data_IF_613608979650
#
_entry.id   IF_613608979650
#
_cell.length_a   1.000
_cell.length_b   1.000
_cell.length_c   1.000
_cell.angle_alpha   90.00
_cell.angle_beta   90.00
_cell.angle_gamma   90.00
#
_symmetry.space_group_name_H-M   'P 1'
#
loop_
_entity.id
_entity.type
_entity.pdbx_description
1 polymer ?
#
# COMPACT_ATOMS: atom_id res chain seq x y z
N UNK A 1 -13.11 -4.73 13.36
CA UNK A 1 -12.67 -4.20 12.13
C UNK A 1 -11.21 -5.09 11.85
N UNK A 2 -11.34 -5.30 10.64
CA UNK A 2 -10.15 -5.64 10.04
C UNK A 2 -9.57 -4.93 8.74
N UNK A 3 -8.26 -4.90 8.72
CA UNK A 3 -7.64 -3.51 7.89
C UNK A 3 -6.36 -3.94 7.18
N UNK A 4 -6.34 -4.05 5.55
CA UNK A 4 -4.89 -4.70 4.94
C UNK A 4 -3.91 -3.19 5.50
N UNK A 5 -2.63 -3.09 5.26
CA UNK A 5 -1.96 -2.08 5.30
C UNK A 5 -2.78 -1.04 4.07
N UNK A 6 -2.29 0.17 4.66
CA UNK A 6 -2.70 1.04 3.05
C UNK A 6 -1.17 1.53 2.51
N UNK A 7 -0.21 1.14 2.61
CA UNK A 7 0.99 1.06 2.59
C UNK A 7 1.89 -0.40 2.10
N UNK A 8 2.43 -0.13 0.45
CA UNK A 8 3.08 -1.13 -0.28
C UNK A 8 3.97 -2.10 0.80
N UNK A 9 4.44 -2.88 0.66
CA UNK A 9 6.01 -3.39 1.09
C UNK A 9 7.12 -3.03 0.27
N UNK A 10 8.12 -2.95 0.99
CA UNK A 10 8.97 -3.56 2.35
C UNK A 10 8.73 -2.26 3.58
N UNK A 11 7.71 -1.09 3.46
CA UNK A 11 7.57 -0.12 4.19
C UNK A 11 7.27 -0.68 5.48
N UNK A 12 7.13 -0.08 6.28
CA UNK A 12 6.40 -1.04 8.23
C UNK A 12 6.85 0.50 9.17
N UNK A 13 5.44 0.51 9.84
CA UNK A 13 5.05 1.35 10.69
C UNK A 13 6.38 1.71 11.69
N UNK A 14 7.13 2.93 11.36
CA UNK A 14 8.15 3.37 12.73
C UNK A 14 8.10 3.25 14.15
N UNK A 15 8.98 2.17 14.62
CA UNK A 15 9.20 1.81 16.33
C UNK A 15 9.41 2.99 16.92
N UNK A 16 9.81 4.25 16.50
CA UNK A 16 9.64 5.25 17.10
C UNK A 16 8.73 6.38 16.99
N UNK A 17 7.72 6.12 16.38
CA UNK A 17 6.60 6.78 16.36
C UNK A 17 5.56 5.96 16.41
N UNK A 18 5.30 5.34 17.73
CA UNK A 18 3.72 4.32 18.10
C UNK A 18 2.66 5.10 18.15
N UNK A 19 1.67 4.49 18.35
CA UNK A 19 0.34 5.20 19.02
C UNK A 19 0.53 5.27 20.19
N UNK A 20 0.07 6.56 20.98
CA UNK A 20 0.13 6.69 22.30
C UNK A 20 0.98 7.70 22.56
N UNK A 21 1.22 8.14 24.22
CA UNK A 21 2.19 8.70 24.79
C UNK A 21 3.42 8.44 24.57
N UNK A 22 4.02 9.94 23.29
CA UNK A 22 5.57 9.94 23.24
C UNK A 22 6.42 11.02 23.42
N UNK A 23 7.71 11.42 23.21
CA UNK A 23 8.09 12.63 23.00
C UNK A 23 7.82 13.36 21.26
N UNK A 24 7.21 14.38 21.50
CA UNK A 24 7.20 15.30 20.12
C UNK A 24 8.22 15.12 19.18
N UNK A 25 8.48 14.72 18.13
CA UNK A 25 9.94 15.04 17.79
C UNK A 25 10.29 15.94 17.14
N UNK A 26 9.33 17.31 17.39
CA UNK A 26 9.95 18.50 16.89
C UNK A 26 10.02 19.94 18.18
N UNK A 27 9.05 19.46 19.26
CA UNK A 27 8.53 19.80 20.81
C UNK A 27 9.43 19.83 21.73
N UNK A 28 10.09 18.09 21.41
CA UNK A 28 10.57 17.34 22.53
C UNK A 28 9.24 17.08 23.76
N UNK A 29 8.02 17.60 23.52
CA UNK A 29 7.12 17.86 24.86
C UNK A 29 6.51 16.29 24.79
N UNK A 30 5.86 16.15 25.96
CA UNK A 30 5.18 14.86 26.10
C UNK A 30 3.57 14.67 25.41
N UNK A 31 3.31 14.25 24.46
CA UNK A 31 1.76 14.52 23.50
C UNK A 31 1.35 13.33 22.74
N UNK A 32 0.12 12.95 23.03
CA UNK A 32 -0.37 11.62 22.68
C UNK A 32 -0.77 11.42 21.05
N UNK A 33 -0.22 10.23 20.47
CA UNK A 33 0.08 10.78 18.97
C UNK A 33 -0.82 9.39 18.77
N UNK A 34 -2.15 10.11 18.02
CA UNK A 34 -3.30 9.30 17.66
C UNK A 34 -3.18 8.57 16.46
N UNK A 35 -2.31 8.37 16.20
CA UNK A 35 -2.32 7.02 15.27
C UNK A 35 -0.68 6.31 14.96
N UNK A 36 -0.45 5.83 14.01
CA UNK A 36 0.70 5.41 13.86
C UNK A 36 1.56 6.01 12.34
N UNK A 37 3.33 5.97 12.45
CA UNK A 37 4.03 7.03 11.54
C UNK A 37 3.89 5.82 10.34
N UNK A 38 4.33 5.82 9.29
CA UNK A 38 5.21 5.30 8.17
C UNK A 38 5.70 6.00 7.29
N UNK A 39 7.36 6.14 7.81
CA UNK A 39 8.39 6.50 6.29
C UNK A 39 7.69 5.95 5.15
N UNK A 40 7.49 6.63 4.29
CA UNK A 40 7.27 6.51 2.49
C UNK A 40 7.79 7.94 1.83
N UNK A 41 8.50 7.39 0.67
CA UNK A 41 8.92 8.84 -0.43
C UNK A 41 7.87 9.30 -0.54
N UNK A 42 7.93 10.45 -0.91
CA UNK A 42 6.68 11.29 -1.70
C UNK A 42 6.19 10.89 -2.99
N UNK A 43 5.29 10.60 -2.85
CA UNK A 43 4.24 10.37 -4.09
C UNK A 43 3.97 8.02 -3.77
N UNK A 44 4.59 7.91 -2.95
CA UNK A 44 4.46 6.19 -3.02
C UNK A 44 2.64 6.14 -2.40
N UNK A 45 2.05 5.26 -3.50
CA UNK A 45 0.54 4.82 -3.50
C UNK A 45 -0.12 4.59 -2.19
N UNK A 46 -0.97 4.86 -2.14
CA UNK A 46 -1.78 4.67 -1.10
C UNK A 46 -3.30 3.91 -1.51
N UNK A 47 -3.64 2.71 -0.83
CA UNK A 47 -4.64 2.28 -0.83
C UNK A 47 -5.71 1.98 0.01
N UNK A 48 -7.20 1.96 -0.09
CA UNK A 48 -8.12 1.77 1.35
C UNK A 48 -7.82 0.41 1.47
N UNK A 49 -7.31 0.97 3.22
CA UNK A 49 -7.50 -0.36 4.12
C UNK A 49 -8.69 -1.78 4.04
N UNK A 50 -9.80 -1.25 4.11
CA UNK A 50 -10.75 -1.84 3.71
C UNK A 50 -12.24 -1.47 2.64
N UNK A 51 -13.03 -1.82 2.65
CA UNK A 51 -14.36 -1.38 2.07
C UNK A 51 -15.04 -0.21 2.32
N UNK A 52 -15.45 0.80 2.05
CA UNK A 52 -15.89 2.00 2.68
C UNK A 52 -16.21 3.18 1.47
N UNK A 53 -16.39 4.58 2.07
CA UNK A 53 -16.88 5.54 1.69
C UNK A 53 -16.14 6.95 1.50
N UNK A 54 -15.72 7.21 0.95
CA UNK A 54 -14.74 8.65 1.20
C UNK A 54 -15.71 10.02 1.71
N UNK A 55 -15.46 10.04 2.89
CA UNK A 55 -16.34 10.71 4.12
C UNK A 55 -15.94 12.37 4.05
N UNK A 56 -14.67 12.46 3.99
CA UNK A 56 -13.75 13.59 3.98
C UNK A 56 -12.71 13.89 3.45
N UNK A 57 -12.60 15.10 2.29
CA UNK A 57 -11.06 15.46 2.00
C UNK A 57 -10.75 16.54 2.40
N UNK A 58 -9.60 17.30 2.59
CA UNK A 58 -9.22 18.39 2.98
C UNK A 58 -8.00 18.87 3.22
N UNK A 59 -7.30 19.85 3.77
CA UNK A 59 -5.86 20.82 4.42
C UNK A 59 -6.16 21.12 5.39
N UNK A 60 -5.20 21.43 6.22
CA UNK A 60 -4.71 22.13 7.16
C UNK A 60 -3.59 22.33 7.92
N UNK A 61 -3.05 23.84 8.78
CA UNK A 61 -1.82 23.89 8.47
C UNK A 61 -1.31 22.02 9.58
N UNK A 62 -2.04 21.26 10.67
CA UNK A 62 -0.80 20.49 10.69
C UNK A 62 -0.96 19.17 10.33
N UNK A 63 -2.35 19.04 9.35
CA UNK A 63 -2.20 17.60 8.87
C UNK A 63 -1.81 17.52 7.46
N UNK A 64 -1.27 18.36 7.18
CA UNK A 64 -1.62 18.60 5.81
C UNK A 64 -2.88 18.17 4.96
N UNK A 65 -2.51 17.90 3.69
CA UNK A 65 -3.61 17.39 2.99
C UNK A 65 -3.93 15.62 3.44
N UNK A 66 -5.41 15.75 3.20
CA UNK A 66 -5.94 14.65 4.77
C UNK A 66 -7.20 14.74 3.45
N UNK A 67 -7.28 12.74 3.70
CA UNK A 67 -8.28 11.62 3.44
C UNK A 67 -9.07 10.85 4.80
N UNK A 68 -10.35 11.07 4.68
CA UNK A 68 -10.95 10.61 5.83
C UNK A 68 -12.11 9.01 5.14
N UNK A 69 -12.00 7.86 5.32
CA UNK A 69 -12.84 6.54 4.47
C UNK A 69 -13.40 6.34 5.87
N UNK A 70 -15.04 6.27 5.59
CA UNK A 70 -15.81 5.87 6.37
C UNK A 70 -16.04 3.91 6.33
N UNK A 71 -15.83 3.14 7.19
CA UNK A 71 -16.30 2.23 6.84
C UNK A 71 -17.59 1.86 8.01
N UNK A 72 -17.96 0.35 7.45
CA UNK A 72 -18.94 -0.36 8.21
C UNK A 72 -18.89 -0.49 9.82
N UNK A 73 -19.95 -0.29 10.48
CA UNK A 73 -19.45 0.07 12.34
C UNK A 73 -19.15 1.32 12.24
N UNK A 74 -19.21 2.32 11.68
CA UNK A 74 -18.88 3.40 12.03
C UNK A 74 -17.45 4.07 12.28
N UNK A 75 -16.60 2.85 11.56
CA UNK A 75 -15.33 2.80 11.63
C UNK A 75 -14.59 4.04 10.74
N UNK A 76 -13.44 5.01 11.11
CA UNK A 76 -12.67 5.62 10.11
C UNK A 76 -11.61 5.48 9.93
N UNK A 77 -10.91 5.42 9.02
CA UNK A 77 -9.16 5.78 8.58
C UNK A 77 -9.06 6.84 8.02
N UNK A 78 -7.89 7.67 8.30
CA UNK A 78 -7.48 8.77 8.57
C UNK A 78 -6.33 8.79 7.51
N UNK A 79 -5.87 9.00 6.97
CA UNK A 79 -4.69 9.48 6.34
C UNK A 79 -3.92 10.69 6.00
N UNK A 80 -3.22 11.17 7.05
CA UNK A 80 -2.44 12.86 6.75
C UNK A 80 -0.97 12.66 6.13
N UNK A 81 -0.90 14.01 5.81
CA UNK A 81 0.28 14.70 5.02
C UNK A 81 0.62 13.95 3.48
N UNK A 82 -0.88 13.58 2.85
CA UNK A 82 -0.87 13.59 1.48
C UNK A 82 0.32 14.46 0.66
N UNK A 83 0.37 14.03 -0.39
CA UNK A 83 0.84 14.68 -1.60
C UNK A 83 0.17 15.77 -2.42
N UNK A 84 -0.82 15.66 -2.24
CA UNK A 84 -2.09 16.74 -2.76
C UNK A 84 -3.58 16.14 -2.43
N UNK A 85 -4.02 16.63 -2.54
CA UNK A 85 -5.87 16.36 -2.37
C UNK A 85 -6.04 14.72 -2.95
N UNK A 86 -6.96 13.69 -2.46
CA UNK A 86 -7.38 12.66 -2.68
C UNK A 86 -8.30 12.76 -4.16
N UNK A 87 -7.76 11.92 -5.56
CA UNK A 87 -8.39 11.96 -6.54
C UNK A 87 -9.66 11.25 -6.46
N UNK A 88 -10.04 10.54 -5.15
CA UNK A 88 -11.41 10.27 -4.99
C UNK A 88 -12.56 11.19 -4.32
N UNK A 89 -13.29 11.62 -4.97
CA UNK A 89 -14.95 12.65 -4.61
C UNK A 89 -15.57 11.78 -3.07
N UNK A 90 -15.79 12.55 -2.31
CA UNK A 90 -16.35 13.01 -1.12
C UNK A 90 -18.18 12.13 -1.37
N UNK A 91 -18.26 11.46 -0.75
CA UNK A 91 -19.77 10.13 -0.97
C UNK A 91 -19.04 8.54 -2.21
N UNK A 92 -17.96 8.94 -2.62
CA UNK A 92 -17.60 7.45 -3.21
C UNK A 92 -17.66 6.52 -3.06
N UNK A 93 -17.85 5.56 -3.18
CA UNK A 93 -17.67 4.39 -2.84
C UNK A 93 -16.59 3.42 -2.84
N UNK A 94 -15.39 2.56 -1.73
CA UNK A 94 -13.98 2.13 -2.21
C UNK A 94 -14.00 0.88 -1.75
N UNK A 95 -13.63 0.15 -2.45
CA UNK A 95 -13.03 -1.34 -2.08
C UNK A 95 -11.95 -1.41 -1.69
N UNK A 96 -11.33 -2.54 -0.68
CA UNK A 96 -10.09 -2.70 -0.10
C UNK A 96 -9.24 -3.18 -1.10
N UNK A 97 -7.96 -1.96 -1.34
CA UNK A 97 -7.06 -2.09 -2.33
C UNK A 97 -6.81 -1.08 -2.78
N UNK A 98 -8.01 -0.44 -3.50
CA UNK A 98 -8.40 0.47 -4.51
C UNK A 98 -7.25 1.74 -4.25
N UNK A 99 -6.60 2.66 -5.16
CA UNK A 99 -6.03 3.41 -4.88
C UNK A 99 -7.00 4.83 -4.66
N UNK A 100 -5.95 5.16 -3.25
CA UNK A 100 -7.36 6.81 -2.79
C UNK A 100 -6.12 7.82 -2.66
N UNK A 101 -4.85 7.38 -2.47
CA UNK A 101 -4.23 9.26 -2.55
C UNK A 101 -2.68 8.98 -2.89
N UNK A 102 -2.08 9.31 -2.37
CA UNK A 102 -0.49 9.63 -2.52
C UNK A 102 0.37 10.31 -1.21
N UNK A 103 1.23 9.50 -0.38
CA UNK A 103 1.72 9.82 0.45
C UNK A 103 2.91 11.40 0.28
N UNK A 104 2.96 11.88 1.07
CA UNK A 104 3.77 13.61 1.14
C UNK A 104 4.29 13.69 2.11
N UNK A 105 4.26 14.69 2.21
CA UNK A 105 5.24 15.61 3.31
C UNK A 105 4.74 17.05 3.55
N UNK A 106 3.11 16.84 3.59
CA UNK A 106 2.91 18.45 3.71
C UNK A 106 2.31 18.83 5.21
N UNK A 107 1.90 19.76 5.62
CA UNK A 107 1.21 19.83 6.92
C UNK A 107 2.93 20.46 7.91
N UNK A 108 2.32 20.01 9.26
CA UNK A 108 3.51 19.84 10.02
C UNK A 108 4.05 18.43 10.26
N UNK A 109 4.70 18.62 9.45
CA UNK A 109 5.66 17.27 9.25
C UNK A 109 7.23 17.72 9.16
N UNK A 110 8.37 16.88 9.81
CA UNK A 110 10.10 16.95 9.48
C UNK A 110 10.74 15.81 8.71
N UNK A 111 9.55 15.27 8.00
CA UNK A 111 9.95 14.75 6.83
C UNK A 111 8.73 13.37 6.01
N UNK A 112 9.28 13.23 4.52
CA UNK A 112 8.11 12.30 3.93
C UNK A 112 7.55 10.66 4.78
N UNK A 113 6.16 10.63 5.17
CA UNK A 113 5.32 9.99 5.61
C UNK A 113 4.13 9.42 5.39
N UNK A 114 3.63 8.92 5.85
CA UNK A 114 2.29 8.76 6.35
C UNK A 114 1.60 8.72 7.54
N UNK A 115 1.01 9.51 7.99
CA UNK A 115 0.58 9.26 9.79
C UNK A 115 -1.11 8.52 9.10
N UNK A 116 -1.18 8.07 9.74
CA UNK A 116 -2.37 6.72 9.82
C UNK A 116 -3.07 6.36 11.33
N UNK A 117 -4.30 7.08 11.30
CA UNK A 117 -5.06 7.20 12.34
C UNK A 117 -6.34 5.85 11.92
N UNK A 118 -6.45 5.41 12.95
CA UNK A 118 -8.40 4.39 13.09
C UNK A 118 -9.08 4.92 13.85
N UNK A 119 -10.10 5.12 13.65
CA UNK A 119 -11.05 6.33 14.60
C UNK A 119 -12.33 5.36 14.83
N UNK A 120 -13.28 5.48 16.16
CA UNK A 120 -14.76 4.62 16.23
C UNK A 120 -15.69 5.83 15.45
N UNK A 121 -14.98 6.97 15.64
CA UNK A 121 -16.49 8.27 15.09
C UNK A 121 -15.48 8.92 13.94
N UNK A 122 -16.21 9.77 13.66
CA UNK A 122 -16.15 10.99 12.68
C UNK A 122 -14.88 11.74 13.64
N UNK A 123 -14.82 12.18 14.66
CA UNK A 123 -14.53 12.90 15.93
C UNK A 123 -12.57 12.71 15.63
N UNK A 124 -12.48 13.60 15.98
CA UNK A 124 -10.78 14.29 16.43
C UNK A 124 -10.65 13.79 17.66
N UNK A 125 -9.82 12.75 17.38
CA UNK A 125 -8.96 12.36 19.05
C UNK A 125 -9.97 11.22 19.69
N UNK A 126 -10.99 10.29 18.75
CA UNK A 126 -11.39 9.21 19.16
C UNK A 126 -10.74 8.15 18.85
N UNK A 127 -9.56 8.01 18.68
CA UNK A 127 -8.55 7.24 18.18
C UNK A 127 -8.30 5.74 19.23
N UNK A 128 -7.72 4.91 18.47
CA UNK A 128 -7.89 3.53 18.75
C UNK A 128 -6.06 2.66 18.38
N UNK A 129 -5.02 2.34 18.72
CA UNK A 129 -4.13 2.05 18.28
C UNK A 129 -4.60 1.01 16.81
N UNK A 130 -3.87 1.74 15.39
CA UNK A 130 -4.70 0.78 14.61
C UNK A 130 -3.70 -0.33 14.66
N UNK A 131 -2.23 -0.91 14.96
CA UNK A 131 -1.77 -2.09 14.93
C UNK A 131 -2.59 -3.36 14.96
N UNK A 132 -3.15 -3.41 16.28
CA UNK A 132 -3.88 -4.85 16.27
C UNK A 132 -5.14 -5.41 15.91
N UNK A 133 -5.48 -4.20 14.47
CA UNK A 133 -6.45 -4.16 12.82
C UNK A 133 -5.67 -4.69 12.11
N UNK A 134 -4.61 -4.04 11.57
CA UNK A 134 -3.34 -4.22 10.35
C UNK A 134 -3.58 -6.02 10.45
N UNK A 135 -3.95 -6.34 9.14
CA UNK A 135 -3.44 -7.72 8.58
C UNK A 135 -2.44 -8.21 7.98
N UNK A 136 -1.50 -6.91 7.62
CA UNK A 136 -0.41 -6.78 6.88
C UNK A 136 -0.86 -6.88 5.33
N UNK A 137 0.13 -6.45 4.11
CA UNK A 137 -0.14 -6.15 3.05
C UNK A 137 -1.53 -6.65 2.39
N UNK A 138 -2.34 -5.90 1.24
CA UNK A 138 -3.51 -6.32 0.42
C UNK A 138 -2.49 -6.63 -0.53
N UNK A 139 -3.30 -8.06 -0.80
CA UNK A 139 -2.93 -8.98 -1.47
C UNK A 139 -3.93 -9.34 -2.46
N UNK A 140 -3.78 -8.29 -3.99
CA UNK A 140 -5.17 -8.96 -4.61
C UNK A 140 -5.12 -10.36 -4.92
N UNK A 141 -6.49 -11.30 -4.18
CA UNK A 141 -6.59 -12.42 -4.85
C UNK A 141 -6.14 -12.43 -6.25
N UNK A 142 -5.73 -13.45 -7.09
CA UNK A 142 -4.96 -14.01 -8.22
C UNK A 142 -6.36 -13.75 -8.82
N UNK A 143 -6.88 -13.30 -9.92
CA UNK A 143 -7.95 -13.41 -10.52
C UNK A 143 -7.82 -14.31 -11.74
N UNK A 144 -8.55 -15.55 -11.13
CA UNK A 144 -8.68 -16.75 -11.89
C UNK A 144 -8.26 -16.46 -13.24
N UNK A 145 -7.24 -17.12 -13.80
CA UNK A 145 -6.86 -16.79 -15.29
C UNK A 145 -7.75 -17.73 -16.08
N UNK A 146 -8.90 -16.74 -16.88
CA UNK A 146 -9.75 -17.18 -17.70
C UNK A 146 -8.90 -17.60 -18.43
N UNK A 147 -8.40 -19.16 -18.08
CA UNK A 147 -8.03 -20.36 -19.91
C UNK A 147 -8.77 -20.13 -20.95
N UNK A 148 -8.17 -19.48 -21.86
CA UNK A 148 -8.75 -19.31 -23.12
C UNK A 148 -9.35 -20.74 -23.62
N UNK A 149 -10.63 -20.73 -23.91
CA UNK A 149 -10.82 -22.52 -24.32
C UNK A 149 -10.54 -22.47 -25.55
N UNK A 150 -9.57 -21.76 -26.17
CA UNK A 150 -8.98 -22.42 -27.49
C UNK A 150 -7.06 -22.82 -27.18
N UNK A 151 -6.60 -22.16 -25.96
CA UNK A 151 -5.25 -23.03 -25.71
C UNK A 151 -5.56 -24.43 -25.07
N UNK A 152 -5.62 -25.26 -26.29
CA UNK A 152 -5.15 -26.81 -25.88
C UNK A 152 -3.79 -27.24 -25.72
N UNK A 153 -4.00 -27.93 -23.70
CA UNK A 153 -2.44 -27.98 -23.49
C UNK A 153 -1.78 -28.98 -24.49
N UNK A 154 -0.56 -28.83 -24.81
CA UNK A 154 0.18 -29.47 -25.82
C UNK A 154 -0.29 -31.20 -25.38
N UNK A 155 -0.08 -31.72 -26.44
CA UNK A 155 -0.32 -33.01 -26.58
C UNK A 155 0.56 -33.82 -25.98
N UNK A 156 0.82 -34.68 -25.11
CA UNK A 156 1.76 -35.32 -24.15
C UNK A 156 1.83 -36.43 -25.06
N UNK A 157 2.84 -36.52 -25.49
CA UNK A 157 4.18 -37.33 -26.86
C UNK A 157 3.63 -38.55 -26.02
N UNK A 158 3.26 -39.94 -26.68
CA UNK A 158 3.66 -41.61 -26.14
C UNK A 158 4.85 -41.23 -25.72
N UNK A 159 4.98 -42.24 -24.30
CA UNK A 159 5.97 -42.94 -23.49
C UNK A 159 6.18 -43.82 -24.60
N UNK A 160 7.06 -44.20 -25.47
CA UNK A 160 8.15 -45.41 -26.47
C UNK A 160 8.61 -45.24 -27.27
N UNK A 161 10.01 -44.61 -27.42
CA UNK A 161 10.83 -45.58 -27.89
C UNK A 161 12.15 -45.24 -27.73
N UNK A 162 12.70 -46.39 -27.24
CA UNK A 162 14.08 -46.47 -26.66
C UNK A 162 15.18 -46.11 -27.68
N UNK A 163 16.40 -45.36 -28.07
CA UNK A 163 17.36 -46.05 -28.98
C UNK A 163 17.17 -44.91 -29.69
N UNK A 164 18.45 -44.02 -30.04
CA UNK A 164 19.20 -43.18 -31.13
C UNK A 164 20.40 -42.99 -30.55
N UNK A 165 21.47 -43.37 -30.05
CA UNK A 165 23.11 -42.61 -29.73
C UNK A 165 22.92 -41.39 -30.92
N UNK A 166 23.38 -39.89 -30.46
CA UNK A 166 24.00 -39.14 -31.24
C UNK A 166 24.77 -38.04 -30.95
N UNK A 167 25.81 -37.67 -31.34
CA UNK A 167 26.66 -37.01 -30.30
C UNK A 167 25.72 -35.51 -30.46
N UNK A 168 25.94 -34.64 -29.74
CA UNK A 168 25.53 -32.77 -29.59
C UNK A 168 27.02 -32.82 -29.14
N UNK A 169 27.59 -32.05 -30.30
CA UNK A 169 28.69 -31.20 -30.14
C UNK A 169 28.73 -29.55 -29.36
N UNK A 170 29.47 -29.52 -28.52
CA UNK A 170 28.99 -28.46 -27.52
C UNK A 170 28.54 -26.81 -28.33
N UNK A 171 28.34 -25.95 -28.55
CA UNK A 171 28.16 -25.20 -28.89
C UNK A 171 28.72 -23.18 -28.00
N UNK A 172 29.76 -22.92 -28.54
CA UNK A 172 30.60 -22.20 -27.68
C UNK A 172 29.60 -21.20 -27.04
N UNK A 173 30.10 -20.48 -25.89
CA UNK A 173 29.02 -19.26 -25.35
C UNK A 173 29.68 -18.39 -25.33
N UNK A 174 29.99 -17.46 -26.79
CA UNK A 174 30.83 -16.61 -27.15
C UNK A 174 30.46 -15.32 -28.03
N UNK A 175 28.96 -15.12 -27.88
CA UNK A 175 28.76 -13.68 -28.29
C UNK A 175 27.98 -13.26 -28.32
N UNK A 176 27.14 -12.76 -26.36
CA UNK A 176 26.47 -11.87 -26.27
C UNK A 176 26.96 -10.53 -24.93
N UNK A 177 28.26 -9.99 -25.98
CA UNK A 177 27.99 -8.68 -25.87
C UNK A 177 28.06 -7.69 -27.38
N UNK A 178 27.18 -7.02 -26.51
CA UNK A 178 26.69 -5.37 -27.43
C UNK A 178 24.97 -5.29 -27.64
N UNK A 179 24.35 -4.89 -27.01
CA UNK A 179 23.29 -4.16 -27.00
C UNK A 179 23.15 -2.84 -25.74
N UNK A 180 23.99 -2.47 -25.31
CA UNK A 180 23.87 -0.95 -24.62
C UNK A 180 24.79 0.33 -25.60
N UNK A 181 24.15 1.11 -26.37
CA UNK A 181 25.25 1.96 -27.71
C UNK A 181 24.00 2.89 -27.26
N UNK A 182 24.06 4.33 -27.15
CA UNK A 182 24.03 5.40 -27.23
C UNK A 182 22.32 5.67 -28.19
N UNK A 183 21.43 6.34 -27.22
CA UNK A 183 21.24 8.00 -27.21
C UNK A 183 20.27 8.65 -26.57
#
# INVERSE_FOLDING_TARGET
MRLYNPWPEPYRINARSPYGWRRHPITGKRKFHHGVDVALPVGTPLIAGADGVIAHKGSGASGGYTLLIRHAGNWHTVYYHLQRPSHRNIGEPVKAGDLVANSGNTGASTGPHLHYELRRSRTWGDTVDPVPYLQGPYRQAASPVKRDPRTRPPRRLPRGVAGISGAFKAMDVRHVRNWFGRR
#
